data_IF_085231179481
#
_entry.id   IF_085231179481
#
_cell.length_a   1.000
_cell.length_b   1.000
_cell.length_c   1.000
_cell.angle_alpha   90.00
_cell.angle_beta   90.00
_cell.angle_gamma   90.00
#
_symmetry.space_group_name_H-M   'P 1'
#
loop_
_entity.id
_entity.type
_entity.pdbx_description
1 polymer ?
#
# COMPACT_ATOMS: atom_id res chain seq x y z
N UNK A 1 -1.06 34.93 -13.75
CA UNK A 1 -0.34 33.76 -13.15
C UNK A 1 -1.05 32.54 -13.90
N UNK A 2 -0.24 32.10 -14.83
CA UNK A 2 -0.39 30.74 -15.47
C UNK A 2 -0.37 29.86 -14.41
N UNK A 3 -1.34 28.78 -14.35
CA UNK A 3 -1.04 28.20 -13.51
C UNK A 3 -0.82 26.87 -14.13
N UNK A 4 0.05 25.89 -14.32
CA UNK A 4 1.09 25.16 -14.85
C UNK A 4 -0.15 24.42 -15.08
N UNK A 5 -0.44 23.38 -16.30
CA UNK A 5 -1.25 22.12 -16.02
C UNK A 5 -1.29 21.05 -15.04
N UNK A 6 -2.51 20.75 -14.90
CA UNK A 6 -2.80 19.41 -14.00
C UNK A 6 -1.40 18.05 -14.44
N UNK A 7 -0.57 17.59 -13.36
CA UNK A 7 0.07 15.94 -13.75
C UNK A 7 -0.29 14.98 -13.01
N UNK A 8 -0.85 14.13 -13.54
CA UNK A 8 -1.51 13.27 -13.36
C UNK A 8 -0.64 11.70 -13.30
N UNK A 9 -0.42 10.80 -12.03
CA UNK A 9 0.44 9.82 -11.61
C UNK A 9 -1.01 8.23 -12.07
N UNK A 10 -0.55 7.56 -12.92
CA UNK A 10 -1.01 6.35 -13.02
C UNK A 10 -0.03 5.20 -12.25
N UNK A 11 -0.72 4.84 -11.36
CA UNK A 11 -0.35 3.62 -10.94
C UNK A 11 -0.61 2.29 -11.65
N UNK A 12 0.24 1.57 -12.86
CA UNK A 12 -0.39 0.52 -13.24
C UNK A 12 -1.71 0.65 -13.86
N UNK A 13 -1.93 0.33 -14.92
CA UNK A 13 -2.24 -0.53 -16.33
C UNK A 13 -1.71 -0.91 -17.00
N UNK A 14 -1.55 -2.23 -16.82
CA UNK A 14 -1.36 -3.45 -17.69
C UNK A 14 -2.21 -3.42 -19.11
N UNK A 15 -1.89 -2.93 -20.16
CA UNK A 15 -3.03 -3.13 -21.39
C UNK A 15 -3.43 -4.49 -21.78
N UNK A 16 -4.72 -4.92 -21.13
CA UNK A 16 -5.52 -5.88 -21.51
C UNK A 16 -6.55 -5.33 -22.09
N UNK A 17 -6.81 -5.86 -23.34
CA UNK A 17 -7.88 -5.30 -24.19
C UNK A 17 -9.20 -5.73 -24.21
N UNK A 18 -9.47 -6.45 -22.32
CA UNK A 18 -10.53 -6.80 -22.06
C UNK A 18 -11.30 -5.43 -21.11
N UNK A 19 -12.59 -5.45 -21.10
CA UNK A 19 -13.33 -4.58 -20.08
C UNK A 19 -12.88 -4.83 -18.82
N UNK A 20 -12.14 -3.38 -17.95
CA UNK A 20 -11.95 -4.06 -16.36
C UNK A 20 -13.61 -3.58 -15.90
N UNK A 21 -13.75 -5.06 -15.27
CA UNK A 21 -15.25 -5.14 -14.57
C UNK A 21 -14.86 -5.39 -13.12
N UNK A 22 -14.78 -3.74 -12.56
CA UNK A 22 -14.74 -3.90 -11.36
C UNK A 22 -15.71 -4.55 -10.11
N UNK A 23 -15.62 -5.05 -9.51
CA UNK A 23 -17.06 -6.37 -8.61
C UNK A 23 -16.60 -5.20 -7.21
N UNK A 24 -17.95 -4.51 -7.26
CA UNK A 24 -18.18 -3.57 -6.03
C UNK A 24 -18.77 -4.62 -4.80
N UNK A 25 -18.56 -5.20 -4.06
CA UNK A 25 -19.84 -5.47 -3.07
C UNK A 25 -19.95 -4.40 -1.79
N UNK A 26 -21.42 -4.43 -2.11
CA UNK A 26 -22.38 -3.91 -1.12
C UNK A 26 -22.37 -4.90 -0.37
N UNK A 27 -22.27 -4.60 1.04
CA UNK A 27 -23.04 -5.12 2.29
C UNK A 27 -24.33 -4.53 3.02
N UNK A 28 -25.03 -5.61 2.38
CA UNK A 28 -26.23 -4.75 3.37
C UNK A 28 -26.93 -6.02 4.07
N UNK A 29 -27.98 -5.88 5.00
CA UNK A 29 -28.26 -6.36 6.44
C UNK A 29 -29.07 -7.99 5.65
N UNK A 30 -29.26 -8.45 4.71
CA UNK A 30 -29.70 -9.68 3.92
C UNK A 30 -28.52 -10.32 2.84
N UNK A 31 -27.20 -9.93 3.32
CA UNK A 31 -26.65 -10.77 2.12
C UNK A 31 -25.67 -9.62 1.45
N UNK A 32 -23.85 -10.42 0.79
CA UNK A 32 -23.35 -9.85 0.05
C UNK A 32 -24.31 -9.81 -1.44
N UNK A 33 -24.61 -8.62 -2.30
CA UNK A 33 -24.97 -8.94 -3.25
C UNK A 33 -23.89 -8.08 -4.35
N UNK A 34 -23.67 -8.84 -5.33
CA UNK A 34 -22.10 -8.71 -6.13
C UNK A 34 -23.08 -7.41 -7.33
N UNK A 35 -22.99 -6.86 -7.39
CA UNK A 35 -23.51 -5.59 -8.33
C UNK A 35 -22.14 -5.46 -9.37
N UNK A 36 -22.27 -5.93 -10.96
CA UNK A 36 -21.43 -5.49 -11.94
C UNK A 36 -21.75 -3.80 -12.10
N UNK A 37 -20.76 -3.45 -11.61
CA UNK A 37 -20.44 -2.05 -12.30
C UNK A 37 -19.43 -1.94 -13.75
N UNK A 38 -20.01 -1.72 -14.71
CA UNK A 38 -19.52 -1.03 -16.14
C UNK A 38 -18.64 0.55 -15.74
N UNK A 39 -16.87 -0.19 -15.66
CA UNK A 39 -16.67 1.14 -14.99
C UNK A 39 -16.38 1.73 -16.51
N UNK A 40 -16.75 2.70 -16.93
CA UNK A 40 -16.04 3.21 -18.33
C UNK A 40 -14.67 3.67 -18.38
N UNK A 41 -14.50 3.33 -19.37
CA UNK A 41 -12.99 3.28 -19.71
C UNK A 41 -12.00 4.86 -19.25
N UNK A 42 -11.72 5.21 -18.15
CA UNK A 42 -11.19 6.98 -17.91
C UNK A 42 -10.65 7.56 -19.18
N UNK A 43 -11.24 8.41 -19.42
CA UNK A 43 -10.58 9.59 -20.79
C UNK A 43 -9.33 9.80 -20.17
N UNK A 44 -8.24 9.73 -20.76
CA UNK A 44 -6.52 10.00 -19.34
C UNK A 44 -6.28 11.12 -20.81
N UNK A 45 -6.41 11.74 -21.97
CA UNK A 45 -6.40 12.44 -23.15
C UNK A 45 -5.46 14.37 -22.38
N UNK A 46 -6.07 14.47 -21.15
CA UNK A 46 -5.87 15.38 -20.56
C UNK A 46 -4.70 15.02 -19.70
N UNK A 47 -4.03 14.23 -19.36
CA UNK A 47 -3.13 13.43 -18.29
C UNK A 47 -1.86 13.17 -19.11
N UNK A 48 -0.69 13.25 -18.48
CA UNK A 48 0.43 12.92 -18.82
C UNK A 48 1.05 11.56 -17.76
N UNK A 49 1.28 10.47 -17.75
CA UNK A 49 2.08 9.54 -17.04
C UNK A 49 3.24 9.73 -16.41
N UNK A 50 3.39 10.52 -15.16
CA UNK A 50 4.92 10.85 -14.39
C UNK A 50 5.72 10.22 -13.67
N UNK A 51 4.79 9.26 -13.71
CA UNK A 51 5.62 8.01 -12.48
C UNK A 51 4.47 6.38 -12.73
N UNK A 52 5.08 5.28 -12.66
CA UNK A 52 4.02 4.35 -12.37
C UNK A 52 5.35 3.10 -11.96
N UNK A 53 4.83 2.20 -11.05
CA UNK A 53 5.53 1.02 -10.40
C UNK A 53 4.25 -0.56 -10.98
N UNK A 54 4.53 -1.03 -11.47
CA UNK A 54 3.98 -2.19 -12.13
C UNK A 54 4.31 -3.57 -11.66
N UNK A 55 5.26 -3.20 -10.74
CA UNK A 55 5.61 -4.20 -9.50
C UNK A 55 6.48 -5.97 -10.38
N UNK A 56 6.52 -6.02 -11.57
CA UNK A 56 7.05 -6.39 -12.92
C UNK A 56 8.19 -7.59 -12.37
N UNK A 57 9.19 -7.13 -11.44
CA UNK A 57 10.15 -8.01 -11.08
C UNK A 57 10.33 -8.55 -9.70
N UNK A 58 10.18 -9.78 -9.55
CA UNK A 58 9.62 -10.53 -8.45
C UNK A 58 10.92 -10.18 -7.81
N UNK A 59 10.93 -10.12 -6.36
CA UNK A 59 11.61 -10.26 -5.33
C UNK A 59 11.44 -8.85 -4.49
N UNK A 60 12.37 -8.15 -3.79
CA UNK A 60 12.42 -7.12 -3.08
C UNK A 60 11.55 -5.83 -3.81
N UNK A 61 10.64 -5.03 -3.72
CA UNK A 61 10.43 -3.92 -4.41
C UNK A 61 11.40 -2.65 -4.35
N UNK A 62 11.65 -2.31 -5.61
CA UNK A 62 12.49 -1.17 -6.28
C UNK A 62 12.70 -0.05 -5.34
N UNK A 63 13.85 -0.55 -4.92
CA UNK A 63 14.61 0.85 -3.71
C UNK A 63 14.84 1.83 -4.32
N UNK A 64 14.32 2.05 -5.92
CA UNK A 64 14.90 3.79 -6.94
C UNK A 64 12.88 4.50 -6.17
N UNK A 65 12.22 3.15 -5.98
CA UNK A 65 10.51 3.71 -5.76
C UNK A 65 10.44 4.07 -4.43
N UNK A 66 10.89 2.84 -3.36
CA UNK A 66 10.68 2.42 -2.59
C UNK A 66 11.63 2.65 -1.02
N UNK A 67 11.27 3.59 -0.30
CA UNK A 67 12.17 3.20 1.56
C UNK A 67 11.29 1.90 1.90
N UNK A 68 11.44 1.32 3.12
CA UNK A 68 11.10 0.74 4.46
C UNK A 68 10.54 1.76 5.53
N UNK A 69 9.63 1.19 6.30
CA UNK A 69 9.67 2.11 7.53
C UNK A 69 9.99 0.56 8.53
N UNK A 70 10.99 0.93 9.56
CA UNK A 70 11.28 0.29 10.43
C UNK A 70 11.39 0.17 12.02
N UNK A 71 10.26 -0.93 12.68
CA UNK A 71 10.54 -1.16 14.17
C UNK A 71 8.20 -0.99 14.49
N UNK A 72 8.33 -0.29 15.63
CA UNK A 72 7.20 0.64 15.84
C UNK A 72 7.38 2.27 15.80
N UNK A 73 6.48 2.53 14.36
CA UNK A 73 6.64 3.74 13.78
C UNK A 73 5.57 4.49 14.16
N UNK A 74 4.00 3.80 14.50
CA UNK A 74 3.36 5.11 14.59
C UNK A 74 1.63 4.31 15.21
N UNK A 75 1.25 5.23 16.20
CA UNK A 75 -0.58 5.02 16.61
C UNK A 75 -0.47 4.40 17.53
N UNK A 76 0.58 3.94 18.47
CA UNK A 76 1.02 2.95 19.20
C UNK A 76 0.73 1.13 18.95
N UNK A 77 0.55 1.05 17.41
CA UNK A 77 0.22 0.06 16.92
C UNK A 77 1.09 -1.38 16.98
N UNK A 78 0.77 -2.67 16.87
CA UNK A 78 0.99 -3.81 17.54
C UNK A 78 1.83 -4.17 16.62
N UNK A 79 1.65 -4.14 15.33
CA UNK A 79 3.12 -4.83 14.39
C UNK A 79 4.44 -3.91 14.51
N UNK A 80 5.12 -4.61 14.08
CA UNK A 80 6.62 -4.36 13.89
C UNK A 80 6.97 -4.60 12.75
N UNK A 81 7.51 -3.37 11.51
CA UNK A 81 7.46 -2.92 10.63
C UNK A 81 9.00 -3.43 9.82
N UNK A 82 8.77 -4.12 8.83
CA UNK A 82 10.37 -4.79 8.74
C UNK A 82 10.41 -5.06 7.52
N UNK A 83 11.16 -5.39 6.38
CA UNK A 83 11.55 -5.78 4.79
C UNK A 83 10.79 -7.33 4.39
N UNK A 84 11.07 -8.09 5.45
CA UNK A 84 10.46 -9.30 5.27
C UNK A 84 9.15 -9.56 5.05
N UNK A 85 8.23 -8.91 5.33
CA UNK A 85 6.53 -8.55 4.83
C UNK A 85 6.39 -8.03 4.31
N UNK A 86 7.16 -7.35 2.70
CA UNK A 86 6.75 -7.07 1.82
C UNK A 86 7.83 -7.65 0.61
N UNK A 87 6.87 -8.05 -0.44
CA UNK A 87 7.75 -8.72 -1.65
C UNK A 87 6.73 -8.68 -3.16
N UNK A 88 7.56 -8.48 -4.23
CA UNK A 88 6.67 -8.49 -5.25
C UNK A 88 6.87 -10.00 -5.99
N UNK A 89 5.96 -10.22 -6.42
CA UNK A 89 5.56 -11.36 -7.27
C UNK A 89 4.50 -11.55 -8.12
N UNK A 90 4.86 -11.98 -9.22
CA UNK A 90 3.41 -12.14 -10.73
C UNK A 90 2.72 -10.74 -10.69
N UNK A 91 4.13 -9.16 -11.03
CA UNK A 91 3.19 -8.16 -11.07
C UNK A 91 2.24 -7.89 -9.92
N UNK A 92 3.07 -8.26 -8.45
CA UNK A 92 2.19 -7.52 -7.64
C UNK A 92 3.12 -7.33 -6.37
N UNK A 93 2.69 -5.93 -5.56
CA UNK A 93 3.68 -6.19 -4.63
C UNK A 93 2.42 -6.64 -3.23
N UNK A 94 3.03 -7.36 -2.73
CA UNK A 94 2.58 -8.17 -1.56
C UNK A 94 3.00 -7.66 -0.27
N UNK A 95 2.38 -6.88 0.57
CA UNK A 95 2.47 -6.77 2.29
C UNK A 95 1.71 -7.84 3.10
N UNK A 96 2.23 -8.33 3.78
CA UNK A 96 2.24 -9.43 5.01
C UNK A 96 2.31 -8.96 5.73
N UNK A 97 0.49 -9.14 7.19
CA UNK A 97 0.62 -8.68 8.33
C UNK A 97 0.81 -10.28 8.72
N UNK A 98 1.99 -10.51 10.23
CA UNK A 98 2.38 -12.00 10.43
C UNK A 98 1.87 -11.93 11.65
N UNK A 99 1.10 -13.17 12.29
CA UNK A 99 1.58 -13.51 13.69
C UNK A 99 2.89 -13.95 13.98
N UNK A 100 3.81 -13.44 14.55
CA UNK A 100 5.15 -13.82 14.79
C UNK A 100 5.66 -12.87 16.19
N UNK A 101 6.62 -13.82 16.61
CA UNK A 101 7.29 -13.15 17.35
C UNK A 101 8.63 -12.22 17.08
N UNK A 102 8.70 -11.02 17.31
CA UNK A 102 10.04 -10.18 17.01
C UNK A 102 10.95 -9.76 18.46
N UNK A 103 11.84 -9.77 19.00
CA UNK A 103 12.66 -9.63 19.66
C UNK A 103 13.23 -8.32 19.64
N UNK A 104 13.18 -6.99 20.53
CA UNK A 104 13.53 -5.99 20.35
C UNK A 104 14.75 -6.16 20.58
N UNK A 105 15.67 -5.31 20.43
CA UNK A 105 17.41 -5.39 20.52
C UNK A 105 17.39 -3.65 21.52
N UNK A 106 16.01 -2.98 21.39
CA UNK A 106 16.62 -1.52 21.98
C UNK A 106 15.05 -1.35 23.26
N UNK A 107 14.57 -2.58 23.98
CA UNK A 107 13.90 -2.67 24.91
C UNK A 107 14.10 -1.78 26.23
N UNK A 108 13.47 -1.14 26.65
CA UNK A 108 13.55 -0.08 27.95
C UNK A 108 12.17 -0.29 28.85
N UNK A 109 12.41 -0.96 29.73
CA UNK A 109 11.64 -1.56 30.59
C UNK A 109 11.64 -0.28 31.81
N UNK A 110 12.44 0.75 31.62
CA UNK A 110 12.14 1.65 32.69
C UNK A 110 11.79 3.26 31.63
N UNK A 111 11.36 2.89 30.62
CA UNK A 111 11.91 3.53 29.11
C UNK A 111 10.20 4.52 29.19
N UNK A 112 9.62 5.57 28.95
CA UNK A 112 8.41 6.02 29.09
C UNK A 112 8.26 6.07 27.44
N UNK A 113 8.82 5.84 26.25
CA UNK A 113 8.82 5.86 25.27
C UNK A 113 7.96 4.19 24.66
N UNK A 114 6.91 4.36 24.47
CA UNK A 114 6.10 3.33 23.98
C UNK A 114 6.45 2.37 22.91
N UNK A 115 7.32 3.18 22.11
CA UNK A 115 8.48 2.48 21.18
C UNK A 115 9.36 1.43 21.77
N UNK A 116 9.83 1.82 22.96
CA UNK A 116 11.09 0.65 23.56
C UNK A 116 10.52 -0.07 24.72
N UNK A 117 8.75 0.51 25.00
CA UNK A 117 8.77 -0.38 26.41
C UNK A 117 8.24 -1.33 26.35
N UNK A 118 7.93 -2.40 24.79
CA UNK A 118 7.48 -3.35 24.52
C UNK A 118 8.63 -4.10 24.24
N UNK A 119 8.66 -5.60 25.59
CA UNK A 119 9.95 -6.23 25.22
C UNK A 119 9.95 -7.54 23.72
N UNK A 120 9.06 -7.16 22.89
CA UNK A 120 8.59 -7.76 21.92
C UNK A 120 6.97 -8.00 21.22
N UNK A 121 7.40 -7.89 19.63
CA UNK A 121 6.28 -7.52 18.99
C UNK A 121 5.65 -8.78 18.87
N UNK A 122 4.09 -8.68 18.48
CA UNK A 122 3.87 -10.17 18.66
C UNK A 122 3.08 -10.47 16.85
N UNK A 123 3.21 -9.42 16.41
CA UNK A 123 3.03 -9.30 14.54
C UNK A 123 3.95 -8.30 14.06
N UNK A 124 4.65 -8.76 12.96
CA UNK A 124 5.02 -8.16 11.83
C UNK A 124 4.08 -7.81 10.87
N UNK A 125 4.96 -7.01 10.21
CA UNK A 125 4.04 -6.52 8.89
C UNK A 125 5.01 -5.45 8.19
N UNK A 126 4.93 -4.83 6.81
CA UNK A 126 5.92 -4.25 6.06
C UNK A 126 5.14 -2.65 5.71
N UNK A 127 5.48 -1.74 6.06
CA UNK A 127 4.94 -0.07 5.52
C UNK A 127 6.71 0.14 4.73
N UNK A 128 5.86 0.64 3.25
CA UNK A 128 6.70 1.35 2.68
C UNK A 128 6.37 2.32 1.95
N UNK A 129 7.36 3.37 2.00
CA UNK A 129 7.02 4.87 1.72
C UNK A 129 8.07 5.35 0.61
N UNK A 130 7.59 6.15 -0.27
CA UNK A 130 8.08 7.37 -1.28
C UNK A 130 8.91 8.31 -0.93
N UNK A 131 8.58 8.32 0.11
CA UNK A 131 9.22 9.28 1.13
C UNK A 131 10.63 10.01 0.92
N UNK A 132 11.37 11.04 0.21
CA UNK A 132 12.46 11.79 -0.29
C UNK A 132 12.82 10.85 -1.41
N UNK A 133 12.01 10.11 -2.61
CA UNK A 133 12.13 9.95 -3.91
C UNK A 133 11.53 10.00 -4.69
N UNK A 134 10.11 10.54 -4.65
CA UNK A 134 9.03 11.43 -5.57
C UNK A 134 8.08 12.30 -4.34
N UNK A 135 7.76 13.00 -4.70
CA UNK A 135 6.40 13.85 -4.07
C UNK A 135 5.36 14.55 -5.67
N UNK A 136 4.35 14.66 -5.05
CA UNK A 136 3.73 15.32 -6.76
C UNK A 136 2.69 16.18 -5.33
N UNK A 137 2.38 17.15 -5.86
CA UNK A 137 1.36 18.27 -5.02
C UNK A 137 0.40 17.96 -5.73
N UNK A 138 -0.10 18.07 -6.61
CA UNK A 138 -1.60 17.88 -7.59
C UNK A 138 -1.42 16.66 -8.55
N UNK A 139 -2.17 16.17 -8.85
CA UNK A 139 -2.31 15.30 -10.11
C UNK A 139 -3.88 13.90 -9.63
N UNK A 140 -3.84 12.97 -10.30
CA UNK A 140 -4.63 11.53 -10.29
C UNK A 140 -3.60 10.63 -9.95
N UNK A 141 -4.41 10.00 -8.77
CA UNK A 141 -3.36 8.53 -8.39
C UNK A 141 -4.48 7.53 -8.86
N UNK A 142 -3.81 6.69 -9.07
CA UNK A 142 -4.51 5.46 -9.72
C UNK A 142 -3.84 3.93 -8.70
N UNK A 143 -4.69 3.89 -7.91
CA UNK A 143 -3.98 2.27 -7.02
C UNK A 143 -4.98 0.75 -7.14
N UNK A 144 -4.38 -0.11 -7.97
CA UNK A 144 -5.40 -1.20 -8.27
C UNK A 144 -4.87 -1.99 -6.70
N UNK A 145 -5.69 -2.28 -5.69
CA UNK A 145 -5.52 -3.06 -4.43
C UNK A 145 -6.16 -4.45 -4.02
N UNK A 146 -5.86 -5.13 -3.94
CA UNK A 146 -6.92 -5.98 -3.21
C UNK A 146 -6.71 -6.02 -1.48
N UNK A 147 -7.53 -5.86 -0.58
CA UNK A 147 -7.54 -5.92 0.59
C UNK A 147 -8.07 -6.89 1.28
N UNK A 148 -8.00 -8.05 2.40
CA UNK A 148 -8.86 -8.81 2.87
C UNK A 148 -9.99 -8.06 3.97
N UNK A 149 -10.96 -8.15 3.41
CA UNK A 149 -12.03 -7.21 4.36
C UNK A 149 -12.58 -8.08 5.45
N UNK A 150 -11.95 -8.14 6.55
CA UNK A 150 -12.19 -8.56 8.17
C UNK A 150 -11.82 -7.28 8.85
N UNK A 151 -12.92 -7.80 9.84
CA UNK A 151 -13.08 -6.93 11.36
C UNK A 151 -11.76 -6.13 11.97
N UNK A 152 -11.54 -5.40 11.71
CA UNK A 152 -9.96 -4.40 12.78
C UNK A 152 -9.24 -4.08 11.39
N UNK A 153 -9.83 -4.19 10.08
CA UNK A 153 -8.98 -4.05 9.25
C UNK A 153 -9.35 -2.47 8.77
N UNK A 154 -8.43 -1.64 9.36
CA UNK A 154 -8.53 0.40 8.63
C UNK A 154 -7.39 0.88 7.91
#
# INVERSE_FOLDING_TARGET
MNIPPLFNILASAALLSTPLHAQLYTLHGDGVKKTERVVEKADYSDYELVWHDEFDKDGSPDPANWNYEHGFVRNKEAQWYQPENAYCRNGKLISEGRKEKHAKPNYDPEGKNWQTARKEAEYTSASLTARGKFSWLYGRFEIRARFSPREGMW
#
